data_IF_495654056001
#
_entry.id   IF_495654056001
#
_cell.length_a   1.000
_cell.length_b   1.000
_cell.length_c   1.000
_cell.angle_alpha   90.00
_cell.angle_beta   90.00
_cell.angle_gamma   90.00
#
_symmetry.space_group_name_H-M   'P 1'
#
loop_
_entity.id
_entity.type
_entity.pdbx_description
1 polymer ?
#
# COMPACT_ATOMS: atom_id res chain seq x y z
N UNK A 1 31.09 6.88 -1.18
CA UNK A 1 30.66 7.84 -0.10
C UNK A 1 28.78 8.10 -0.18
N UNK A 2 28.12 7.89 -1.28
CA UNK A 2 26.86 7.98 -1.18
C UNK A 2 25.97 6.82 -0.67
N UNK A 3 26.91 5.63 -0.88
CA UNK A 3 26.14 4.76 -0.52
C UNK A 3 26.08 4.25 1.29
N UNK A 4 27.52 4.68 1.61
CA UNK A 4 27.91 4.71 3.07
C UNK A 4 26.49 5.84 4.14
N UNK A 5 26.28 6.98 3.58
CA UNK A 5 25.18 8.19 3.53
C UNK A 5 24.41 7.11 3.63
N UNK A 6 23.35 7.02 2.51
CA UNK A 6 22.39 5.88 2.56
C UNK A 6 22.10 5.03 3.65
N UNK A 7 23.34 3.83 4.47
CA UNK A 7 22.92 3.36 5.31
C UNK A 7 23.18 3.38 6.63
N UNK A 8 24.13 4.44 7.21
CA UNK A 8 24.29 4.79 8.09
C UNK A 8 23.44 5.86 8.62
N UNK A 9 22.90 7.01 7.91
CA UNK A 9 22.15 8.12 7.78
C UNK A 9 20.93 7.94 7.84
N UNK A 10 20.98 8.08 6.62
CA UNK A 10 18.94 7.79 5.41
C UNK A 10 18.15 7.09 5.76
N UNK A 11 18.91 5.64 6.00
CA UNK A 11 18.10 4.39 6.81
C UNK A 11 17.30 4.47 7.64
N UNK A 12 18.69 4.47 8.51
CA UNK A 12 18.16 4.92 10.29
C UNK A 12 16.94 6.25 10.48
N UNK A 13 16.88 6.88 9.76
CA UNK A 13 16.35 8.48 10.23
C UNK A 13 15.07 7.78 9.79
N UNK A 14 15.16 7.59 8.13
CA UNK A 14 13.44 6.46 7.83
C UNK A 14 12.95 6.05 9.03
N UNK A 15 13.63 4.79 8.98
CA UNK A 15 12.99 4.04 10.02
C UNK A 15 13.02 4.03 11.15
N UNK A 16 13.05 5.64 11.99
CA UNK A 16 13.01 6.03 13.05
C UNK A 16 11.20 6.66 12.88
N UNK A 17 11.47 7.48 11.65
CA UNK A 17 10.27 8.09 11.34
C UNK A 17 9.13 6.78 10.95
N UNK A 18 9.57 5.79 10.10
CA UNK A 18 8.64 4.73 10.32
C UNK A 18 8.00 4.59 11.54
N UNK A 19 8.71 3.88 12.14
CA UNK A 19 8.47 3.43 13.46
C UNK A 19 7.45 4.25 14.27
N UNK A 20 7.77 5.35 14.28
CA UNK A 20 7.36 6.68 14.92
C UNK A 20 5.51 6.51 14.42
N UNK A 21 5.61 6.95 13.50
CA UNK A 21 4.18 6.69 12.99
C UNK A 21 3.63 5.51 12.93
N UNK A 22 4.12 4.61 12.66
CA UNK A 22 3.68 3.22 12.99
C UNK A 22 3.01 3.37 14.19
N UNK A 23 3.60 3.35 15.63
CA UNK A 23 3.21 3.48 16.37
C UNK A 23 2.02 4.35 17.27
N UNK A 24 2.32 5.61 16.72
CA UNK A 24 1.08 6.44 17.14
C UNK A 24 -0.19 5.82 16.27
N UNK A 25 -0.09 5.45 14.94
CA UNK A 25 -1.45 5.12 14.13
C UNK A 25 -1.76 3.21 14.85
N UNK A 26 -0.64 2.87 15.62
CA UNK A 26 -1.21 1.46 16.31
C UNK A 26 -1.83 1.94 17.87
N UNK A 27 -1.34 3.28 18.45
CA UNK A 27 -2.10 3.28 19.75
C UNK A 27 -3.54 4.15 19.56
N UNK A 28 -3.53 4.50 18.51
CA UNK A 28 -5.05 5.32 17.96
C UNK A 28 -6.37 4.16 17.68
N UNK A 29 -7.21 4.72 17.92
CA UNK A 29 -8.67 4.11 17.44
C UNK A 29 -8.06 4.22 15.63
N UNK A 30 -8.88 3.16 14.80
CA UNK A 30 -8.50 3.08 13.47
C UNK A 30 -9.18 4.15 12.87
N UNK A 31 -10.73 4.84 13.66
CA UNK A 31 -11.12 6.51 12.81
C UNK A 31 -10.31 7.71 13.53
N UNK A 32 -9.48 7.29 13.90
CA UNK A 32 -8.64 8.73 14.27
C UNK A 32 -7.20 8.62 14.03
N UNK A 33 -7.16 7.06 13.18
CA UNK A 33 -5.35 7.05 13.03
C UNK A 33 -5.53 7.15 11.65
N UNK A 34 -7.15 7.12 10.70
CA UNK A 34 -7.40 7.38 9.60
C UNK A 34 -7.52 9.04 8.90
N UNK A 35 -8.29 9.44 10.01
CA UNK A 35 -8.34 10.85 10.00
C UNK A 35 -6.78 11.71 9.99
N UNK A 36 -5.74 11.22 11.10
CA UNK A 36 -4.57 11.62 11.03
C UNK A 36 -3.80 11.42 9.67
N UNK A 37 -3.91 9.94 9.30
CA UNK A 37 -3.15 9.92 8.12
C UNK A 37 -3.77 10.50 7.04
N UNK A 38 -4.63 10.86 6.42
CA UNK A 38 -5.00 11.57 5.55
C UNK A 38 -4.84 13.36 6.05
N UNK A 39 -4.90 13.79 7.24
CA UNK A 39 -4.14 15.11 7.34
C UNK A 39 -2.57 15.27 7.52
N UNK A 40 -1.72 14.15 7.32
CA UNK A 40 -0.48 14.15 6.90
C UNK A 40 -0.20 13.95 5.86
N UNK A 41 -1.03 13.16 5.08
CA UNK A 41 -0.78 12.97 3.59
C UNK A 41 -1.49 14.12 2.48
N UNK A 42 -2.70 14.48 2.70
CA UNK A 42 -3.35 15.96 2.21
C UNK A 42 -2.64 17.24 2.18
N UNK A 43 -1.80 17.43 4.04
CA UNK A 43 -1.29 18.48 3.95
C UNK A 43 0.44 18.37 3.66
N UNK A 44 1.29 17.40 3.73
CA UNK A 44 2.69 17.01 2.80
C UNK A 44 2.57 16.60 1.66
N UNK A 45 1.83 15.99 0.92
CA UNK A 45 1.97 15.51 0.06
C UNK A 45 2.22 16.19 -1.64
N UNK A 46 1.33 17.31 -1.10
CA UNK A 46 1.55 18.46 -1.76
C UNK A 46 3.17 19.43 -2.58
N UNK A 47 3.34 18.80 -1.11
CA UNK A 47 4.57 19.60 -1.22
C UNK A 47 6.04 18.24 -1.71
N UNK A 48 5.94 17.11 -2.05
CA UNK A 48 6.37 16.84 -2.32
C UNK A 48 7.09 16.47 -3.91
N UNK A 49 7.92 16.20 -4.41
CA UNK A 49 8.34 16.45 -5.54
C UNK A 49 7.71 15.48 -6.78
N UNK A 50 7.26 14.10 -5.94
CA UNK A 50 5.81 13.22 -6.39
C UNK A 50 4.86 13.71 -7.04
N UNK A 51 4.79 14.78 -6.32
CA UNK A 51 3.24 14.95 -6.97
C UNK A 51 3.21 15.68 -8.01
N UNK A 52 4.33 16.62 -8.28
CA UNK A 52 4.16 17.09 -10.10
C UNK A 52 3.67 15.86 -11.08
N UNK A 53 4.96 14.86 -10.82
CA UNK A 53 4.30 13.21 -11.35
C UNK A 53 3.13 13.30 -11.78
N UNK A 54 2.60 12.69 -10.50
CA UNK A 54 1.05 13.09 -9.90
C UNK A 54 0.17 13.29 -10.93
N UNK A 55 0.12 14.77 -10.73
CA UNK A 55 -0.64 15.83 -11.89
C UNK A 55 -0.06 15.47 -13.14
N UNK A 56 0.86 15.04 -13.66
CA UNK A 56 1.20 15.23 -15.02
C UNK A 56 0.52 13.94 -15.20
N UNK A 57 0.57 12.68 -14.54
CA UNK A 57 0.08 11.47 -15.00
C UNK A 57 -0.98 11.12 -15.30
N UNK A 58 -2.50 11.89 -14.09
CA UNK A 58 -3.69 12.45 -14.39
C UNK A 58 -4.19 13.36 -15.35
N UNK A 59 -3.09 14.15 -15.62
CA UNK A 59 -3.53 15.09 -16.80
C UNK A 59 -3.28 14.53 -18.32
N UNK A 60 -2.55 13.16 -18.26
CA UNK A 60 -2.33 12.06 -19.39
C UNK A 60 -3.24 11.43 -19.56
N UNK A 61 -3.76 10.78 -17.84
CA UNK A 61 -5.17 9.95 -18.29
C UNK A 61 -6.26 10.58 -18.45
N UNK A 62 -6.58 11.80 -18.10
CA UNK A 62 -7.88 12.66 -17.85
C UNK A 62 -7.39 13.76 -18.76
N UNK A 63 -7.29 13.66 -19.99
CA UNK A 63 -7.09 14.68 -20.66
C UNK A 63 -8.42 15.57 -21.18
N UNK A 64 -9.27 15.12 -20.73
CA UNK A 64 -10.76 16.24 -20.89
C UNK A 64 -11.19 16.77 -19.80
N UNK A 65 -10.65 16.41 -18.76
CA UNK A 65 -10.89 17.21 -17.35
C UNK A 65 -9.94 18.80 -17.07
N UNK A 66 -10.78 19.24 -16.71
CA UNK A 66 -9.83 20.87 -15.96
C UNK A 66 -8.97 20.83 -15.04
N UNK A 67 -8.49 21.97 -14.93
CA UNK A 67 -7.07 22.01 -14.03
C UNK A 67 -7.86 21.44 -12.53
N UNK A 68 -8.79 21.97 -12.03
CA UNK A 68 -9.36 21.85 -10.95
C UNK A 68 -9.99 20.64 -10.36
N UNK A 69 -10.74 19.73 -11.29
CA UNK A 69 -10.53 18.68 -11.09
C UNK A 69 -9.54 17.35 -11.06
N UNK A 70 -8.32 17.96 -11.86
CA UNK A 70 -6.85 16.95 -11.46
C UNK A 70 -6.46 17.56 -10.40
N UNK A 71 -6.98 18.35 -9.71
CA UNK A 71 -6.00 19.29 -8.69
C UNK A 71 -6.88 18.21 -7.13
N UNK A 72 -8.27 18.45 -7.48
CA UNK A 72 -9.05 18.04 -6.53
C UNK A 72 -8.77 15.96 -6.67
N UNK A 73 -8.75 15.48 -8.15
CA UNK A 73 -8.24 14.17 -7.84
C UNK A 73 -7.04 13.68 -7.48
N UNK A 74 -5.73 14.47 -7.32
CA UNK A 74 -4.68 14.38 -6.81
C UNK A 74 -5.00 14.27 -5.24
N UNK A 75 -5.44 15.08 -4.68
CA UNK A 75 -5.99 15.12 -3.35
C UNK A 75 -6.56 13.99 -2.58
N UNK A 76 -7.64 13.10 -3.59
CA UNK A 76 -8.22 11.90 -3.28
C UNK A 76 -7.24 10.91 -3.50
N UNK A 77 -5.70 10.75 -4.13
CA UNK A 77 -5.03 10.61 -4.17
C UNK A 77 -4.24 10.25 -2.39
N UNK A 78 -4.46 11.45 -2.52
CA UNK A 78 -3.02 11.89 -0.96
C UNK A 78 -4.08 11.23 -0.06
N UNK A 79 -5.52 11.43 -0.03
CA UNK A 79 -6.44 10.99 0.95
C UNK A 79 -6.28 9.44 1.17
N UNK A 80 -6.46 8.69 0.15
CA UNK A 80 -6.76 7.49 -0.24
C UNK A 80 -4.77 6.50 0.65
N UNK A 81 -3.94 7.55 0.26
CA UNK A 81 -2.79 6.90 0.58
C UNK A 81 -2.81 6.85 1.78
N UNK A 82 -3.21 8.23 2.54
CA UNK A 82 -3.24 8.72 3.70
C UNK A 82 -4.26 7.37 4.50
N UNK A 83 -5.23 7.00 4.40
CA UNK A 83 -5.64 5.74 4.76
C UNK A 83 -5.34 4.06 5.01
N UNK A 84 -4.42 4.19 3.08
CA UNK A 84 -3.78 2.70 3.46
C UNK A 84 -2.50 3.10 4.24
N UNK A 85 -1.87 3.66 4.76
CA UNK A 85 -0.66 4.01 5.55
C UNK A 85 -1.31 3.60 7.22
N UNK A 86 -1.94 4.67 7.33
CA UNK A 86 -2.39 4.46 8.60
C UNK A 86 -3.16 3.28 9.11
N UNK A 87 -3.54 2.46 7.39
CA UNK A 87 -4.55 0.89 8.14
C UNK A 87 -3.30 -0.08 8.02
N UNK A 88 -2.09 0.00 7.47
CA UNK A 88 -0.81 -0.83 8.34
C UNK A 88 -0.84 -1.20 9.50
N UNK A 89 -1.18 -0.11 10.91
CA UNK A 89 -0.58 -0.36 12.16
C UNK A 89 -2.36 -1.36 12.57
N UNK A 90 -3.11 -1.55 11.75
CA UNK A 90 -4.60 -2.09 11.81
C UNK A 90 -4.58 -3.18 11.48
N UNK A 91 -3.58 -3.98 10.42
CA UNK A 91 -4.13 -4.85 9.72
C UNK A 91 -4.67 -6.14 10.04
N UNK A 92 -4.04 -6.34 11.52
CA UNK A 92 -4.63 -7.43 12.39
C UNK A 92 -6.48 -7.20 12.63
N UNK A 93 -6.42 -6.12 12.94
CA UNK A 93 -8.12 -5.83 12.96
C UNK A 93 -8.99 -5.77 12.15
N UNK A 94 -8.58 -5.45 11.22
CA UNK A 94 -9.25 -5.70 9.51
C UNK A 94 -9.16 -7.30 8.92
N UNK A 95 -8.55 -7.91 9.31
CA UNK A 95 -8.43 -9.25 9.10
C UNK A 95 -9.48 -9.86 9.86
N UNK A 96 -9.60 -9.70 11.28
CA UNK A 96 -10.81 -9.94 11.83
C UNK A 96 -12.13 -9.75 11.30
N UNK A 97 -12.24 -8.39 10.89
CA UNK A 97 -13.55 -8.21 10.09
C UNK A 97 -13.66 -8.85 9.67
N UNK A 98 -15.09 -8.70 9.13
CA UNK A 98 -15.75 -9.43 7.70
C UNK A 98 -15.47 -8.80 6.55
N UNK A 99 -14.54 -9.42 5.30
CA UNK A 99 -14.09 -8.97 4.03
C UNK A 99 -15.16 -9.48 3.22
N UNK A 100 -16.51 -8.67 3.06
CA UNK A 100 -17.18 -9.09 2.12
C UNK A 100 -16.56 -8.99 0.47
N UNK A 101 -16.30 -10.08 -0.22
CA UNK A 101 -16.25 -10.09 -1.41
C UNK A 101 -17.88 -9.82 -2.51
N UNK A 102 -17.61 -8.66 -3.19
CA UNK A 102 -19.15 -8.69 -3.72
C UNK A 102 -18.52 -9.15 -5.39
N UNK A 103 -19.96 -9.42 -6.29
CA UNK A 103 -19.96 -10.09 -7.03
C UNK A 103 -18.99 -10.96 -7.58
N UNK A 104 -19.88 -12.10 -6.83
CA UNK A 104 -18.88 -13.46 -7.32
C UNK A 104 -18.86 -14.04 -8.07
N UNK A 105 -19.41 -13.96 -9.45
CA UNK A 105 -19.98 -14.50 -10.26
C UNK A 105 -18.60 -14.96 -11.76
N UNK A 106 -17.40 -14.49 -10.76
CA UNK A 106 -16.22 -15.02 -11.12
C UNK A 106 -15.14 -15.71 -10.45
N UNK A 107 -16.16 -16.08 -8.96
CA UNK A 107 -15.57 -16.42 -8.13
C UNK A 107 -15.08 -17.64 -7.51
N UNK A 108 -16.10 -18.37 -7.88
CA UNK A 108 -16.65 -19.99 -7.82
C UNK A 108 -15.15 -20.32 -8.68
N UNK A 109 -15.04 -20.15 -9.60
CA UNK A 109 -13.77 -20.60 -10.24
C UNK A 109 -12.18 -20.55 -9.81
N UNK A 110 -11.75 -19.44 -9.43
CA UNK A 110 -11.11 -18.55 -9.38
C UNK A 110 -10.42 -19.35 -7.88
N UNK A 111 -11.84 -19.49 -7.23
CA UNK A 111 -11.18 -20.25 -6.04
C UNK A 111 -11.07 -21.65 -5.60
N UNK A 112 -11.20 -22.39 -6.77
CA UNK A 112 -11.31 -23.75 -7.03
C UNK A 112 -9.47 -23.85 -6.67
N UNK A 113 -9.43 -24.74 -5.61
CA UNK A 113 -8.15 -25.27 -5.60
C UNK A 113 -6.97 -26.44 -5.93
N UNK A 114 -7.88 -26.86 -7.24
CA UNK A 114 -7.66 -27.33 -8.11
C UNK A 114 -6.76 -26.83 -9.29
N UNK A 115 -7.44 -25.57 -9.84
CA UNK A 115 -6.66 -24.70 -10.62
C UNK A 115 -6.02 -23.95 -10.40
N UNK A 116 -5.07 -23.36 -11.35
CA UNK A 116 -4.17 -21.96 -11.17
C UNK A 116 -4.49 -21.01 -12.15
N UNK A 117 -4.63 -20.13 -11.25
CA UNK A 117 -5.20 -18.97 -11.38
C UNK A 117 -4.29 -17.68 -11.52
N UNK A 118 -3.81 -16.82 -12.18
CA UNK A 118 -3.32 -15.56 -12.13
C UNK A 118 -4.13 -14.36 -11.78
N UNK A 119 -4.05 -13.80 -10.15
CA UNK A 119 -5.09 -12.65 -10.19
C UNK A 119 -4.63 -11.17 -10.68
N UNK A 120 -4.80 -10.45 -11.56
CA UNK A 120 -4.47 -9.05 -11.41
C UNK A 120 -5.00 -7.97 -10.85
N UNK A 121 -4.34 -7.14 -9.68
CA UNK A 121 -5.37 -6.12 -9.08
C UNK A 121 -4.98 -4.39 -9.30
N UNK A 122 -5.49 -3.76 -8.96
CA UNK A 122 -4.73 -2.27 -9.09
C UNK A 122 -4.47 -1.78 -7.78
N UNK A 123 -4.22 -0.66 -7.59
CA UNK A 123 -4.02 0.64 -6.64
C UNK A 123 -4.84 1.12 -6.29
N UNK A 124 -6.30 0.56 -6.11
CA UNK A 124 -7.60 1.56 -6.30
C UNK A 124 -8.10 1.81 -4.84
N UNK A 125 -7.58 1.23 -3.66
CA UNK A 125 -7.54 1.54 -2.20
C UNK A 125 -7.00 0.51 -1.44
N UNK A 126 -6.86 0.19 -0.53
CA UNK A 126 -5.62 -0.62 0.04
C UNK A 126 -5.45 -1.72 -0.46
N UNK A 127 -4.50 -1.51 -1.46
CA UNK A 127 -4.01 -2.83 -2.26
C UNK A 127 -3.18 -4.10 -1.09
N UNK A 128 -2.95 -3.99 0.34
CA UNK A 128 -3.00 -5.18 1.04
C UNK A 128 -4.08 -5.69 1.26
N UNK A 129 -5.43 -5.36 1.03
CA UNK A 129 -6.67 -5.83 1.42
C UNK A 129 -7.22 -7.21 0.76
N UNK A 130 -6.70 -7.07 -0.88
CA UNK A 130 -7.16 -8.31 -2.04
C UNK A 130 -6.03 -9.54 -1.65
N UNK A 131 -5.21 -8.92 -0.89
CA UNK A 131 -3.90 -10.41 -0.81
C UNK A 131 -4.63 -10.77 0.30
N UNK A 132 -5.21 -10.14 1.14
CA UNK A 132 -5.71 -10.92 2.55
C UNK A 132 -6.94 -11.33 2.20
N UNK A 133 -7.81 -10.45 1.28
CA UNK A 133 -9.73 -11.51 1.40
C UNK A 133 -9.25 -12.81 0.47
N UNK A 134 -8.02 -12.89 -0.67
CA UNK A 134 -7.67 -14.30 -0.64
C UNK A 134 -7.41 -15.24 -0.31
N UNK A 135 -6.40 -14.43 0.92
CA UNK A 135 -5.87 -15.49 1.33
C UNK A 135 -6.71 -16.26 2.84
N UNK A 136 -8.16 -15.51 2.62
CA UNK A 136 -9.06 -15.85 3.64
C UNK A 136 -10.04 -17.07 2.72
N UNK A 137 -9.22 -17.20 1.39
CA UNK A 137 -10.63 -18.14 0.51
C UNK A 137 -10.00 -19.50 0.35
N UNK A 138 -8.08 -18.73 0.01
CA UNK A 138 -7.27 -20.12 -0.04
C UNK A 138 -6.29 -20.47 0.76
N UNK A 139 -6.03 -21.65 0.78
CA UNK A 139 -4.83 -22.07 1.46
C UNK A 139 -3.49 -21.86 0.64
N UNK A 140 -3.04 -21.73 -0.63
CA UNK A 140 -1.79 -21.05 -1.61
C UNK A 140 -2.54 -20.18 -1.88
N UNK A 141 -1.98 -19.29 -1.58
CA UNK A 141 -1.62 -17.61 -1.74
C UNK A 141 0.14 -17.17 -2.39
N UNK A 142 0.45 -16.47 -3.44
CA UNK A 142 1.49 -16.38 -4.41
C UNK A 142 1.72 -14.49 -4.61
N UNK A 143 2.37 -13.85 -3.79
CA UNK A 143 2.45 -12.08 -4.32
C UNK A 143 3.20 -11.64 -5.11
N UNK A 144 3.69 -11.43 -6.33
CA UNK A 144 4.56 -11.04 -6.21
C UNK A 144 4.27 -9.01 -6.05
N UNK A 145 5.55 -8.88 -5.25
CA UNK A 145 5.46 -7.75 -4.71
C UNK A 145 6.97 -6.87 -4.88
N UNK A 146 6.97 -5.58 -4.73
CA UNK A 146 8.05 -5.14 -5.16
C UNK A 146 8.52 -4.50 -3.53
N UNK A 147 9.94 -4.76 -2.65
CA UNK A 147 10.03 -4.62 -1.35
C UNK A 147 10.40 -2.68 -1.41
N UNK A 148 10.29 -2.16 -0.28
CA UNK A 148 10.68 -0.91 0.19
C UNK A 148 12.29 -0.83 -0.04
N UNK A 149 12.69 0.17 -0.53
CA UNK A 149 14.21 0.43 -0.79
C UNK A 149 14.70 0.41 1.04
N UNK A 150 14.24 0.58 1.91
CA UNK A 150 15.14 0.78 3.13
C UNK A 150 14.88 -0.69 3.47
N UNK A 151 15.80 -1.63 3.71
CA UNK A 151 15.84 -2.88 4.06
C UNK A 151 15.32 -2.62 6.22
N UNK A 152 15.11 -1.98 6.58
CA UNK A 152 14.77 -1.91 7.91
C UNK A 152 13.42 -1.78 7.49
N UNK A 153 12.41 -0.95 7.19
CA UNK A 153 11.02 -0.71 6.53
C UNK A 153 11.04 -2.32 5.89
N UNK A 154 11.73 -2.41 5.20
CA UNK A 154 11.71 -3.77 4.46
C UNK A 154 11.05 -5.04 5.25
N UNK A 155 12.15 -5.20 6.05
CA UNK A 155 11.93 -6.31 7.09
C UNK A 155 10.40 -6.19 8.04
N UNK A 156 9.71 -5.33 8.27
CA UNK A 156 8.81 -4.39 9.17
C UNK A 156 7.85 -5.50 7.98
N UNK A 157 7.85 -4.39 7.24
CA UNK A 157 6.53 -4.95 5.94
C UNK A 157 6.27 -6.02 5.67
N UNK A 158 7.59 -6.87 5.48
CA UNK A 158 7.64 -8.57 5.48
C UNK A 158 7.05 -9.33 6.22
N UNK A 159 7.41 -8.96 7.62
CA UNK A 159 6.89 -9.36 8.45
C UNK A 159 5.14 -9.70 8.79
N UNK A 160 4.63 -8.35 8.35
CA UNK A 160 3.43 -7.85 8.53
C UNK A 160 2.52 -9.00 7.38
N UNK A 161 2.88 -8.46 6.32
CA UNK A 161 2.84 -9.48 5.20
C UNK A 161 2.69 -11.30 5.11
N UNK A 162 3.86 -11.93 5.81
CA UNK A 162 4.22 -12.88 6.20
C UNK A 162 2.18 -13.46 6.84
N UNK A 163 2.41 -12.69 7.37
CA UNK A 163 0.10 -12.75 8.64
C UNK A 163 -0.72 -13.20 7.87
N UNK A 164 -0.33 -12.39 6.26
CA UNK A 164 -1.85 -12.70 5.35
C UNK A 164 -1.40 -13.16 3.91
N UNK A 165 -0.26 -13.51 3.57
CA UNK A 165 0.77 -14.32 2.69
C UNK A 165 1.23 -15.26 2.58
N UNK A 166 1.30 -16.29 1.94
CA UNK A 166 1.57 -17.51 2.26
C UNK A 166 2.89 -17.57 1.48
N UNK A 167 3.59 -16.94 0.57
CA UNK A 167 4.70 -16.88 -0.34
C UNK A 167 4.80 -15.44 -0.74
N UNK A 168 5.74 -14.60 -0.61
CA UNK A 168 6.32 -13.25 -1.52
C UNK A 168 7.35 -13.41 -2.46
N UNK A 169 7.00 -13.46 -3.73
CA UNK A 169 8.34 -12.91 -4.13
C UNK A 169 8.43 -11.79 -4.88
N UNK A 170 9.90 -11.99 -5.58
CA UNK A 170 10.19 -10.33 -5.50
C UNK A 170 10.19 -9.96 -7.39
N UNK A 171 9.76 -9.50 -7.66
CA UNK A 171 9.91 -9.23 -8.96
C UNK A 171 11.59 -8.60 -9.74
N UNK A 172 12.42 -9.48 -10.04
CA UNK A 172 13.43 -8.08 -10.55
C UNK A 172 12.70 -7.36 -11.79
N UNK A 173 12.73 -6.05 -10.95
CA UNK A 173 12.27 -5.15 -12.07
C UNK A 173 13.72 -4.54 -12.94
N UNK A 174 13.68 -4.15 -14.03
CA UNK A 174 15.18 -3.61 -14.85
C UNK A 174 15.63 -2.47 -14.55
N UNK A 175 14.30 -1.68 -13.60
CA UNK A 175 14.54 -0.20 -13.00
C UNK A 175 15.04 -0.33 -11.78
N UNK A 176 15.63 -1.68 -11.14
CA UNK A 176 16.21 -1.55 -9.70
C UNK A 176 17.81 -1.93 -9.49
N UNK A 177 18.29 -2.34 -11.05
CA UNK A 177 19.57 -2.59 -11.61
C UNK A 177 20.63 -1.00 -11.80
#
# INVERSE_FOLDING_TARGET
MKSLFKILVKYPLEFLFFIFFFTVFKILPLRMSRALGILITTSVGPFLPIHNLLIKNLSIAFHDKDKEWINDAANRVWKNLGYTVSEYAHMNSILKSKIEVINNEFSDDVFNENEHSVIVSGHSSNWEIPGMALRSKMNRVSAIVREPNNPLINFVVKQLRHKYSCLLYTSPSPRDS
#
